data_IF_560637063564
#
_entry.id   IF_560637063564
#
_cell.length_a   1.000
_cell.length_b   1.000
_cell.length_c   1.000
_cell.angle_alpha   90.00
_cell.angle_beta   90.00
_cell.angle_gamma   90.00
#
_symmetry.space_group_name_H-M   'P 1'
#
loop_
_entity.id
_entity.type
_entity.pdbx_description
1 polymer ?
#
# COMPACT_ATOMS: atom_id res chain seq x y z
N UNK A 1 30.16 22.40 12.01
CA UNK A 1 29.91 20.98 12.54
C UNK A 1 31.30 20.24 12.89
N UNK A 2 31.17 19.45 14.22
CA UNK A 2 32.43 18.44 14.16
C UNK A 2 31.85 16.86 14.03
N UNK A 3 32.48 16.37 14.05
CA UNK A 3 31.52 14.73 14.12
C UNK A 3 30.79 14.37 15.04
N UNK A 4 31.08 14.79 16.10
CA UNK A 4 30.29 14.27 17.33
C UNK A 4 28.84 15.71 17.24
N UNK A 5 28.70 16.68 16.38
CA UNK A 5 27.85 17.31 16.14
C UNK A 5 26.83 16.63 14.97
N UNK A 6 27.71 16.24 13.95
CA UNK A 6 26.53 15.40 12.98
C UNK A 6 26.56 14.18 13.30
N UNK A 7 26.73 13.69 14.40
CA UNK A 7 26.42 12.01 15.06
C UNK A 7 24.99 12.66 15.98
N UNK A 8 25.21 13.59 16.91
CA UNK A 8 24.09 14.21 17.56
C UNK A 8 23.17 14.02 17.15
N UNK A 9 23.11 15.17 16.18
CA UNK A 9 21.70 15.49 14.93
C UNK A 9 20.75 14.18 14.30
N UNK A 10 22.29 13.38 13.85
CA UNK A 10 21.53 12.49 13.63
C UNK A 10 20.88 11.52 13.90
N UNK A 11 21.47 11.42 15.55
CA UNK A 11 20.53 10.16 16.20
C UNK A 11 19.37 11.29 16.68
N UNK A 12 19.43 12.46 16.89
CA UNK A 12 17.88 13.27 17.19
C UNK A 12 17.06 13.48 16.16
N UNK A 13 17.62 13.26 14.72
CA UNK A 13 16.47 13.05 13.63
C UNK A 13 16.06 11.67 13.85
N UNK A 14 16.75 10.66 13.96
CA UNK A 14 15.76 9.36 14.21
C UNK A 14 15.08 9.44 15.57
N UNK A 15 15.51 10.18 16.47
CA UNK A 15 14.04 9.71 17.66
C UNK A 15 13.10 10.88 16.91
N UNK A 16 13.13 11.68 16.48
CA UNK A 16 11.92 12.88 16.15
C UNK A 16 11.37 12.14 15.14
N UNK A 17 12.04 11.28 13.98
CA UNK A 17 11.20 10.19 13.37
C UNK A 17 10.29 9.16 14.34
N UNK A 18 11.15 8.65 15.23
CA UNK A 18 9.94 7.56 15.97
C UNK A 18 8.70 8.12 16.76
N UNK A 19 9.12 9.50 16.86
CA UNK A 19 7.59 9.56 17.95
C UNK A 19 6.55 10.26 16.45
N UNK A 20 7.22 11.17 15.21
CA UNK A 20 6.28 10.72 14.14
C UNK A 20 5.19 9.90 13.63
N UNK A 21 6.47 8.79 13.73
CA UNK A 21 5.68 7.88 12.98
C UNK A 21 4.56 7.25 14.33
N UNK A 22 5.10 7.21 15.37
CA UNK A 22 3.96 6.72 16.31
C UNK A 22 2.98 7.52 16.30
N UNK A 23 3.37 8.77 16.30
CA UNK A 23 1.19 10.29 16.13
C UNK A 23 1.05 9.32 14.95
N UNK A 24 1.54 8.81 13.60
CA UNK A 24 0.66 9.14 12.47
C UNK A 24 -0.11 7.20 12.66
N UNK A 25 1.07 6.37 13.28
CA UNK A 25 0.07 4.87 13.48
C UNK A 25 -0.85 5.05 14.31
N UNK A 26 -0.53 5.63 15.91
CA UNK A 26 -1.55 6.47 16.49
C UNK A 26 -3.15 7.19 16.22
N UNK A 27 -3.16 7.71 15.18
CA UNK A 27 -4.18 8.32 14.21
C UNK A 27 -4.54 7.60 13.62
N UNK A 28 -4.17 6.71 12.78
CA UNK A 28 -4.58 5.72 11.43
C UNK A 28 -5.14 4.66 12.43
N UNK A 29 -4.28 3.89 13.77
CA UNK A 29 -5.46 2.95 14.62
C UNK A 29 -6.23 3.68 15.30
N UNK A 30 -6.41 5.01 15.83
CA UNK A 30 -7.48 5.11 16.01
C UNK A 30 -8.71 5.82 15.38
N UNK A 31 -9.01 6.19 14.22
CA UNK A 31 -9.90 6.18 13.04
C UNK A 31 -10.15 5.08 12.19
N UNK A 32 -9.34 4.34 12.33
CA UNK A 32 -9.67 2.84 11.17
C UNK A 32 -9.79 1.74 11.74
N UNK A 33 -9.66 1.52 13.37
CA UNK A 33 -9.04 0.18 14.35
C UNK A 33 -7.58 0.04 13.80
N UNK A 34 -7.39 -1.59 14.21
CA UNK A 34 -5.71 -2.00 14.16
C UNK A 34 -5.72 -2.87 12.86
N UNK A 35 -5.23 -2.92 12.54
CA UNK A 35 -4.99 -3.75 11.12
C UNK A 35 -4.99 -5.33 11.66
N UNK A 36 -5.51 -6.19 10.84
CA UNK A 36 -5.83 -7.25 11.16
C UNK A 36 -5.47 -8.23 9.42
N UNK A 37 -5.21 -9.39 9.73
CA UNK A 37 -4.59 -10.14 8.83
C UNK A 37 -5.73 -10.37 7.27
N UNK A 38 -5.95 -9.91 6.32
CA UNK A 38 -6.82 -9.83 5.82
C UNK A 38 -6.51 -10.41 4.31
N UNK A 39 -7.23 -11.38 3.43
CA UNK A 39 -6.71 -11.81 2.25
C UNK A 39 -7.05 -10.51 1.08
N UNK A 40 -6.06 -10.34 0.27
CA UNK A 40 -6.42 -8.73 -0.58
C UNK A 40 -6.00 -9.55 -2.07
N UNK A 41 -7.21 -9.74 -3.23
CA UNK A 41 -7.53 -10.10 -4.70
C UNK A 41 -5.75 -8.84 -5.03
N UNK A 42 -5.32 -9.49 -5.79
CA UNK A 42 -4.69 -8.71 -7.06
C UNK A 42 -4.57 -8.99 -8.65
N UNK A 43 -6.17 -9.61 -9.15
CA UNK A 43 -6.54 -9.61 -10.40
C UNK A 43 -7.32 -8.49 -10.27
N UNK A 44 -7.84 -8.65 -11.85
CA UNK A 44 -9.02 -7.64 -12.18
C UNK A 44 -10.21 -8.14 -12.10
N UNK A 45 -11.05 -7.07 -12.09
CA UNK A 45 -12.78 -7.08 -11.80
C UNK A 45 -13.29 -6.50 -12.74
N UNK A 46 -14.31 -7.05 -13.58
CA UNK A 46 -15.47 -6.33 -14.79
C UNK A 46 -15.66 -5.48 -13.85
N UNK A 47 -15.62 -4.18 -14.70
CA UNK A 47 -16.55 -3.16 -14.75
C UNK A 47 -15.86 -1.65 -14.04
N UNK A 48 -15.61 -0.55 -14.08
CA UNK A 48 -15.32 0.79 -13.83
C UNK A 48 -14.76 1.05 -12.45
N UNK A 49 -13.98 1.54 -13.03
CA UNK A 49 -12.66 1.29 -11.44
C UNK A 49 -11.81 2.76 -11.31
N UNK A 50 -11.35 2.78 -9.67
CA UNK A 50 -10.87 4.00 -9.83
C UNK A 50 -9.30 3.25 -8.86
N UNK A 51 -8.24 3.34 -9.93
CA UNK A 51 -6.90 3.03 -8.89
C UNK A 51 -6.51 4.41 -8.25
N UNK A 52 -6.16 3.88 -6.16
CA UNK A 52 -5.84 5.19 -5.42
C UNK A 52 -4.08 4.43 -4.91
N UNK A 53 -3.38 5.61 -5.75
CA UNK A 53 -1.80 5.33 -4.67
C UNK A 53 -1.70 6.38 -4.07
N UNK A 54 -0.22 6.37 -3.12
CA UNK A 54 0.14 6.86 -2.13
C UNK A 54 -0.40 6.20 -0.87
N UNK A 55 -0.39 7.31 -0.14
CA UNK A 55 -0.39 7.05 2.08
C UNK A 55 -1.90 7.42 2.13
N UNK A 56 -2.15 8.41 2.43
CA UNK A 56 -3.55 9.23 2.81
C UNK A 56 -4.56 8.02 2.72
N UNK A 57 -4.94 7.95 3.64
CA UNK A 57 -5.81 7.24 4.35
C UNK A 57 -7.45 7.69 4.50
N UNK A 58 -7.59 9.01 4.51
CA UNK A 58 -8.34 9.90 4.67
C UNK A 58 -8.96 10.17 3.16
N UNK A 59 -7.87 10.42 2.11
CA UNK A 59 -8.74 10.36 0.61
C UNK A 59 -9.12 9.32 0.49
N UNK A 60 -8.70 7.61 0.72
CA UNK A 60 -9.13 6.33 0.40
C UNK A 60 -10.53 6.50 0.95
N UNK A 61 -10.74 6.62 2.36
CA UNK A 61 -12.08 6.71 2.67
C UNK A 61 -12.95 7.48 2.48
N UNK A 62 -12.93 9.01 2.26
CA UNK A 62 -13.66 9.59 1.47
C UNK A 62 -14.15 9.38 0.17
N UNK A 63 -12.86 8.65 -0.97
CA UNK A 63 -13.41 8.19 -2.22
C UNK A 63 -14.38 6.73 -2.28
N UNK A 64 -14.24 5.91 -1.07
CA UNK A 64 -15.11 4.79 -0.56
C UNK A 64 -16.37 5.32 -0.28
N UNK A 65 -16.76 6.71 0.38
CA UNK A 65 -17.98 6.88 0.93
C UNK A 65 -18.61 7.71 -0.55
N UNK A 66 -18.00 8.26 -1.41
CA UNK A 66 -18.69 8.57 -2.59
C UNK A 66 -18.78 7.97 -3.61
N UNK A 67 -18.17 6.71 -4.01
CA UNK A 67 -18.02 5.97 -4.53
C UNK A 67 -19.49 5.07 -4.35
N UNK A 68 -19.58 5.01 -2.81
CA UNK A 68 -20.79 3.34 -2.63
C UNK A 68 -21.88 3.78 -3.81
N UNK A 69 -22.32 2.67 -3.97
CA UNK A 69 -23.68 2.48 -4.73
C UNK A 69 -23.74 2.63 -6.27
N UNK A 70 -22.24 3.45 -6.36
CA UNK A 70 -22.46 4.00 -7.78
C UNK A 70 -21.70 2.53 -8.67
N UNK A 71 -21.87 1.76 -8.22
CA UNK A 71 -20.85 0.14 -9.12
C UNK A 71 -19.47 0.20 -10.21
N UNK A 72 -18.75 1.59 -9.26
CA UNK A 72 -16.89 1.54 -9.20
C UNK A 72 -16.53 0.95 -8.48
N UNK A 73 -15.62 -0.31 -8.91
CA UNK A 73 -14.73 -1.02 -8.26
C UNK A 73 -13.21 -0.33 -8.23
N UNK A 74 -13.08 -0.17 -6.64
CA UNK A 74 -11.75 0.52 -6.17
C UNK A 74 -10.52 0.00 -5.92
N UNK A 75 -9.65 -0.12 -6.54
CA UNK A 75 -8.20 -0.66 -6.21
C UNK A 75 -6.93 0.34 -5.51
N UNK A 76 -6.54 -0.33 -4.95
CA UNK A 76 -5.49 0.28 -3.93
C UNK A 76 -4.23 -0.21 -5.16
N UNK A 77 -3.10 1.01 -4.94
CA UNK A 77 -2.17 0.72 -5.23
C UNK A 77 -0.81 1.15 -4.46
N UNK A 78 0.68 0.21 -4.48
CA UNK A 78 1.79 0.55 -4.11
C UNK A 78 1.81 0.58 -2.63
N UNK A 79 2.26 2.00 -1.65
CA UNK A 79 1.67 1.98 -0.43
C UNK A 79 0.78 1.85 0.16
N UNK A 80 -0.62 1.64 -0.57
CA UNK A 80 -1.66 2.21 -0.64
C UNK A 80 -2.58 0.67 0.72
N UNK A 81 -1.99 -0.29 -0.56
CA UNK A 81 -1.56 -2.27 0.10
C UNK A 81 -2.25 -2.26 1.05
N UNK A 82 -1.30 -1.87 2.08
CA UNK A 82 -1.84 -2.00 3.78
C UNK A 82 -2.76 -1.61 4.28
N UNK A 83 -3.86 -0.62 3.65
CA UNK A 83 -5.05 -0.26 3.86
C UNK A 83 -6.26 -1.13 3.90
N UNK A 84 -5.98 -2.35 3.34
CA UNK A 84 -7.16 -3.43 3.51
C UNK A 84 -6.79 -3.88 4.28
N UNK A 85 -5.72 -3.94 5.40
CA UNK A 85 -5.63 -4.70 7.21
C UNK A 85 -6.81 -3.84 7.92
N UNK A 86 -7.54 -2.43 7.72
CA UNK A 86 -7.99 -1.80 8.82
C UNK A 86 -9.09 -2.12 8.60
N UNK A 87 -9.77 -2.63 9.69
CA UNK A 87 -11.16 -2.42 9.79
C UNK A 87 -12.07 -1.70 9.21
N UNK A 88 -12.02 -0.21 9.83
CA UNK A 88 -12.60 1.02 9.15
C UNK A 88 -12.71 1.19 7.37
N UNK A 89 -11.84 0.87 6.77
CA UNK A 89 -11.55 0.78 5.74
C UNK A 89 -12.17 -0.77 4.82
N UNK A 90 -11.61 -1.72 4.93
CA UNK A 90 -12.00 -3.03 4.40
C UNK A 90 -13.36 -3.28 4.53
N UNK A 91 -14.49 -2.98 5.57
CA UNK A 91 -15.90 -2.99 5.52
C UNK A 91 -16.94 -2.48 3.91
N UNK A 92 -15.92 -1.56 3.47
CA UNK A 92 -16.25 -1.12 2.07
C UNK A 92 -16.29 -2.00 1.07
N UNK A 93 -17.28 -3.25 0.27
CA UNK A 93 -17.22 -4.07 -0.51
C UNK A 93 -17.04 -4.00 -1.67
N UNK A 94 -16.72 -2.17 -2.07
CA UNK A 94 -16.09 -1.93 -3.38
C UNK A 94 -15.07 -1.61 -3.26
N UNK A 95 -14.03 -1.93 -2.38
CA UNK A 95 -12.75 -1.50 -2.38
C UNK A 95 -12.32 -3.46 -2.53
N UNK A 96 -11.99 -3.73 -3.36
CA UNK A 96 -12.13 -5.21 -3.94
C UNK A 96 -10.66 -5.71 -3.96
N UNK A 97 -9.38 -4.64 -4.19
CA UNK A 97 -8.56 -5.36 -4.41
C UNK A 97 -7.15 -4.33 -5.02
N UNK A 98 -5.67 -5.05 -4.59
CA UNK A 98 -4.80 -4.23 -5.16
C UNK A 98 -4.30 -4.30 -6.87
N UNK A 99 -4.25 -3.20 -7.13
CA UNK A 99 -3.41 -3.42 -8.93
C UNK A 99 -2.26 -3.02 -8.66
N UNK A 100 -1.59 -3.80 -9.51
CA UNK A 100 -0.24 -3.78 -9.75
C UNK A 100 0.89 -3.93 -8.43
N UNK A 101 2.36 -3.05 -8.69
CA UNK A 101 3.02 -3.69 -7.62
C UNK A 101 3.31 -2.33 -7.28
N UNK A 102 5.08 -2.19 -7.30
CA UNK A 102 5.38 -0.54 -6.51
C UNK A 102 5.50 0.53 -7.60
N UNK A 103 5.92 1.45 -7.16
CA UNK A 103 5.55 2.76 -7.53
C UNK A 103 6.31 2.90 -8.74
N UNK A 104 7.73 2.14 -8.89
CA UNK A 104 8.65 2.23 -10.02
C UNK A 104 8.12 1.98 -11.45
N UNK A 105 6.87 0.80 -11.21
CA UNK A 105 6.07 0.22 -12.39
C UNK A 105 4.94 1.08 -12.81
N UNK A 106 4.64 2.03 -12.18
CA UNK A 106 3.57 2.83 -12.35
C UNK A 106 3.27 3.19 -13.81
N UNK A 107 4.34 3.48 -14.87
CA UNK A 107 4.54 4.14 -16.20
C UNK A 107 4.15 2.96 -16.84
N UNK A 108 4.33 1.56 -16.95
CA UNK A 108 3.92 0.65 -17.51
C UNK A 108 2.24 -0.03 -16.82
N UNK A 109 2.17 -0.02 -15.92
CA UNK A 109 0.81 -0.34 -15.14
C UNK A 109 -0.37 0.09 -15.22
N UNK A 110 0.03 1.77 -15.26
CA UNK A 110 -1.38 3.10 -15.88
C UNK A 110 -1.27 3.01 -17.08
N UNK A 111 -0.50 2.39 -18.28
CA UNK A 111 -0.19 2.53 -19.38
C UNK A 111 -1.40 1.98 -20.54
N UNK A 112 -2.85 2.57 -21.04
CA UNK A 112 -3.70 2.47 -21.97
C UNK A 112 -4.93 1.87 -20.64
N UNK A 113 -4.59 2.32 -19.50
CA UNK A 113 -6.10 1.53 -18.50
C UNK A 113 -7.36 2.20 -18.44
N UNK A 114 -8.27 1.10 -18.74
CA UNK A 114 -9.60 2.06 -19.07
C UNK A 114 -10.56 2.35 -17.80
N UNK A 115 -9.26 2.98 -16.81
CA UNK A 115 -9.84 3.52 -15.57
C UNK A 115 -9.36 4.69 -15.12
N UNK A 116 -9.77 5.63 -14.10
CA UNK A 116 -9.16 6.22 -13.49
C UNK A 116 -7.98 5.84 -12.37
N UNK A 117 -6.88 6.88 -12.07
CA UNK A 117 -6.21 7.12 -10.88
C UNK A 117 -5.67 8.30 -10.41
N UNK A 118 -5.98 8.43 -9.18
CA UNK A 118 -5.34 9.23 -7.79
C UNK A 118 -4.62 8.87 -6.97
N UNK A 119 -3.15 9.93 -7.39
CA UNK A 119 -2.33 9.73 -6.33
C UNK A 119 -2.35 10.45 -4.69
N UNK A 120 -1.99 10.46 -4.06
CA UNK A 120 -2.24 11.12 -2.80
C UNK A 120 -1.35 11.74 -2.15
N UNK A 121 0.34 11.24 -2.43
CA UNK A 121 1.05 11.55 -2.02
C UNK A 121 2.66 11.20 -3.05
N UNK A 122 3.83 11.05 -2.48
CA UNK A 122 4.53 11.17 -2.84
C UNK A 122 5.34 10.26 -4.17
N UNK A 123 4.48 9.15 -4.52
CA UNK A 123 4.90 8.06 -5.52
C UNK A 123 4.37 8.46 -6.50
N UNK A 124 4.16 9.66 -6.93
CA UNK A 124 3.89 10.48 -8.41
C UNK A 124 5.24 10.32 -9.31
N UNK A 125 4.78 9.34 -10.47
CA UNK A 125 5.95 9.46 -11.69
C UNK A 125 5.55 10.54 -12.77
N UNK A 126 6.74 11.21 -13.40
CA UNK A 126 5.97 11.97 -14.74
C UNK A 126 4.67 11.23 -15.55
N UNK A 127 3.42 11.16 -15.67
CA UNK A 127 2.76 10.53 -16.71
C UNK A 127 2.85 10.10 -18.26
N UNK A 128 2.56 9.18 -18.55
CA UNK A 128 2.38 9.01 -20.07
C UNK A 128 1.50 9.39 -20.75
N UNK A 129 1.50 10.37 -21.95
CA UNK A 129 0.69 10.70 -22.66
C UNK A 129 -0.85 9.84 -22.60
N UNK A 130 -0.44 8.48 -22.72
CA UNK A 130 -1.47 7.52 -22.53
C UNK A 130 -2.79 7.27 -21.73
N UNK A 131 -2.12 8.42 -20.43
CA UNK A 131 -2.97 7.85 -19.25
C UNK A 131 -3.16 9.23 -18.71
N UNK A 132 -2.53 10.29 -18.71
CA UNK A 132 -2.30 11.54 -18.22
C UNK A 132 -3.43 12.68 -18.63
N UNK A 133 -4.62 12.25 -19.46
CA UNK A 133 -5.93 12.49 -19.31
C UNK A 133 -7.04 12.24 -17.96
N UNK A 134 -6.42 11.18 -17.17
CA UNK A 134 -6.92 10.00 -16.94
C UNK A 134 -6.51 10.10 -15.06
N UNK A 135 -5.35 10.73 -14.59
CA UNK A 135 -4.46 10.58 -13.40
C UNK A 135 -4.95 12.04 -12.95
N UNK A 136 -5.40 11.89 -11.62
CA UNK A 136 -5.44 13.04 -10.90
C UNK A 136 -4.13 13.22 -9.44
N UNK A 137 -4.27 14.20 -9.12
CA UNK A 137 -3.44 14.55 -7.73
C UNK A 137 -4.47 14.94 -6.48
N UNK A 138 -3.91 15.02 -5.54
CA UNK A 138 -4.29 15.71 -4.13
C UNK A 138 -3.08 16.04 -3.41
N UNK A 139 -3.44 16.71 -2.27
CA UNK A 139 -2.87 16.80 -0.99
C UNK A 139 -1.43 17.76 -1.75
N UNK A 140 -0.17 17.39 -1.28
CA UNK A 140 1.27 18.31 -1.72
C UNK A 140 2.15 17.59 -3.01
N UNK A 141 1.06 16.62 -3.70
CA UNK A 141 1.89 16.23 -4.65
C UNK A 141 0.85 16.63 -6.19
N UNK A 142 1.94 16.74 -7.05
CA UNK A 142 1.19 17.17 -8.34
C UNK A 142 2.51 16.99 -9.52
N UNK A 143 1.63 17.26 -10.78
CA UNK A 143 2.44 17.21 -12.27
C UNK A 143 2.29 18.03 -13.01
N UNK A 144 2.92 18.84 -13.71
CA UNK A 144 2.36 19.82 -14.94
C UNK A 144 1.43 19.09 -16.23
N UNK A 145 0.09 19.42 -15.88
CA UNK A 145 -1.15 19.22 -16.62
C UNK A 145 -1.53 18.22 -16.06
N UNK A 146 -1.71 17.60 -14.97
CA UNK A 146 -2.22 16.48 -14.12
C UNK A 146 -3.29 17.44 -13.52
N UNK A 147 -4.50 17.05 -13.29
CA UNK A 147 -5.66 17.56 -13.00
C UNK A 147 -5.20 17.27 -11.04
N UNK A 148 -5.84 18.55 -10.38
CA UNK A 148 -5.75 18.41 -9.17
C UNK A 148 -6.69 18.16 -8.11
N UNK A 149 -6.67 17.64 -7.53
CA UNK A 149 -8.35 17.80 -6.36
C UNK A 149 -7.97 18.59 -5.02
N UNK A 150 -8.67 19.91 -5.21
CA UNK A 150 -8.07 20.68 -3.99
C UNK A 150 -9.16 20.19 -2.80
N UNK A 151 -8.29 20.56 -1.60
CA UNK A 151 -9.15 20.28 -0.53
C UNK A 151 -9.89 21.70 -0.01
N UNK A 152 -11.18 21.42 0.14
CA UNK A 152 -11.95 22.20 0.60
C UNK A 152 -12.00 23.26 1.81
N UNK A 153 -12.59 24.50 2.34
CA UNK A 153 -12.37 24.77 3.49
C UNK A 153 -12.86 23.88 4.64
N UNK A 154 -13.52 22.79 4.64
CA UNK A 154 -14.02 21.98 5.58
C UNK A 154 -13.23 20.68 6.01
N UNK A 155 -12.27 20.75 4.76
CA UNK A 155 -11.14 19.66 5.16
C UNK A 155 -11.63 18.44 3.51
N UNK A 156 -12.87 18.54 3.10
CA UNK A 156 -13.38 17.58 2.13
C UNK A 156 -12.66 17.75 1.04
N UNK A 157 -12.70 16.77 0.22
CA UNK A 157 -12.21 16.24 -1.44
C UNK A 157 -13.46 16.11 -2.06
N UNK A 158 -13.78 16.97 -3.19
CA UNK A 158 -14.66 16.59 -4.41
C UNK A 158 -14.15 15.27 -5.13
N UNK A 159 -14.71 14.23 -5.53
CA UNK A 159 -14.14 13.33 -5.92
C UNK A 159 -15.11 13.13 -7.06
N UNK A 160 -16.21 13.88 -7.17
CA UNK A 160 -17.33 13.73 -8.57
C UNK A 160 -16.59 13.85 -10.03
N UNK A 161 -15.81 14.29 -10.22
CA UNK A 161 -14.98 14.81 -11.57
C UNK A 161 -13.96 12.76 -12.15
N UNK A 162 -13.42 12.75 -10.76
CA UNK A 162 -13.15 11.13 -11.57
C UNK A 162 -14.13 10.28 -11.67
N UNK A 163 -15.28 10.25 -10.36
CA UNK A 163 -16.23 9.55 -10.56
C UNK A 163 -16.67 9.26 -11.94
N UNK A 164 -16.84 10.38 -12.24
CA UNK A 164 -17.52 10.53 -13.93
C UNK A 164 -16.93 9.59 -15.23
N UNK A 165 -15.83 10.58 -15.01
CA UNK A 165 -14.52 9.84 -16.24
C UNK A 165 -14.77 8.28 -16.23
N UNK A 166 -14.65 7.89 -14.57
CA UNK A 166 -14.50 6.59 -14.56
C UNK A 166 -15.69 5.58 -15.20
N UNK A 167 -16.63 6.30 -14.68
CA UNK A 167 -17.87 5.64 -15.53
C UNK A 167 -18.04 5.40 -16.54
N UNK A 168 -17.53 7.13 -17.57
CA UNK A 168 -17.50 6.85 -19.03
C UNK A 168 -16.51 6.29 -19.96
N UNK A 169 -15.81 5.78 -18.84
CA UNK A 169 -14.60 5.09 -19.60
C UNK A 169 -14.67 3.65 -19.30
N UNK A 170 -15.76 2.81 -18.66
CA UNK A 170 -16.34 1.85 -18.56
C UNK A 170 -15.47 0.39 -17.90
N UNK A 171 -14.69 1.27 -17.43
CA UNK A 171 -13.64 -0.61 -16.91
C UNK A 171 -13.12 -1.49 -17.91
N UNK A 172 -12.83 -2.72 -16.82
CA UNK A 172 -12.49 -3.51 -17.61
C UNK A 172 -13.30 -4.19 -18.28
N UNK A 173 -13.42 -5.24 -19.08
CA UNK A 173 -14.14 -5.85 -19.99
C UNK A 173 -14.82 -7.40 -19.03
N UNK A 174 -13.79 -8.00 -18.59
CA UNK A 174 -14.15 -9.33 -17.86
C UNK A 174 -13.23 -9.57 -16.45
N UNK A 175 -13.51 -10.67 -16.06
CA UNK A 175 -12.96 -10.67 -14.63
C UNK A 175 -12.12 -11.59 -14.89
N UNK A 176 -10.72 -11.69 -14.50
CA UNK A 176 -9.46 -12.63 -14.07
C UNK A 176 -9.87 -13.38 -12.76
N UNK A 177 -10.01 -14.50 -12.53
CA UNK A 177 -9.66 -15.79 -11.52
C UNK A 177 -9.04 -14.91 -10.69
N UNK A 178 -9.65 -14.92 -9.15
CA UNK A 178 -9.12 -14.38 -7.73
C UNK A 178 -7.32 -14.48 -7.49
N UNK A 179 -6.54 -14.12 -7.61
CA UNK A 179 -5.04 -14.47 -7.09
C UNK A 179 -5.01 -13.50 -5.77
N UNK A 180 -4.52 -14.56 -5.07
CA UNK A 180 -5.00 -13.39 -3.63
C UNK A 180 -3.61 -13.47 -2.83
N UNK A 181 -3.06 -12.39 -2.01
CA UNK A 181 -2.00 -12.06 -0.92
C UNK A 181 -2.68 -11.85 0.08
N UNK A 182 -1.99 -12.01 1.64
CA UNK A 182 -2.18 -11.66 2.72
C UNK A 182 -1.01 -10.06 2.96
N UNK A 183 -1.91 -9.54 4.10
CA UNK A 183 -1.88 -8.25 4.30
C UNK A 183 -2.42 -7.86 5.90
N UNK A 184 -1.91 -6.70 6.34
CA UNK A 184 -2.51 -6.66 7.71
C UNK A 184 -1.69 -7.24 9.23
N UNK A 185 -0.53 -7.11 9.18
CA UNK A 185 0.29 -7.74 9.83
C UNK A 185 0.91 -6.36 10.87
N UNK A 186 -0.18 -5.50 11.06
CA UNK A 186 0.30 -4.64 11.82
C UNK A 186 0.66 -4.87 13.23
N UNK A 187 1.55 -4.05 13.95
CA UNK A 187 1.94 -4.30 15.44
C UNK A 187 0.75 -5.31 16.58
N UNK A 188 -0.23 -4.71 16.27
CA UNK A 188 -1.09 -5.60 17.56
C UNK A 188 -1.41 -7.28 17.12
N UNK A 189 -1.72 -7.07 15.73
CA UNK A 189 -1.69 -8.50 15.00
C UNK A 189 -0.11 -9.34 15.41
N UNK A 190 0.70 -8.76 15.35
CA UNK A 190 2.00 -9.51 15.82
C UNK A 190 2.13 -9.64 17.23
N UNK A 191 1.46 -8.59 18.11
CA UNK A 191 1.75 -8.72 19.63
C UNK A 191 0.55 -9.94 19.97
N UNK A 192 -0.65 -10.22 19.79
CA UNK A 192 -1.54 -10.92 19.68
C UNK A 192 -0.92 -12.26 19.76
N UNK A 193 0.14 -12.29 19.02
CA UNK A 193 0.53 -13.86 18.96
C UNK A 193 2.00 -13.91 19.70
N UNK A 194 2.71 -12.98 20.24
CA UNK A 194 4.04 -12.94 20.72
C UNK A 194 4.45 -14.02 21.93
N UNK A 195 3.10 -14.89 22.50
CA UNK A 195 3.83 -16.13 23.26
C UNK A 195 3.99 -17.16 21.98
N UNK A 196 2.83 -17.11 20.91
CA UNK A 196 3.10 -18.71 20.46
C UNK A 196 4.61 -18.18 19.42
N UNK A 197 4.78 -17.09 18.88
CA UNK A 197 6.26 -16.60 18.81
C UNK A 197 7.69 -16.72 19.98
N UNK A 198 7.47 -16.41 20.72
CA UNK A 198 8.34 -16.49 21.91
C UNK A 198 8.79 -18.23 21.80
N UNK A 199 7.67 -18.72 21.78
CA UNK A 199 7.25 -20.35 22.16
C UNK A 199 8.15 -20.99 21.32
N UNK A 200 7.99 -20.60 20.14
CA UNK A 200 8.46 -21.35 18.59
C UNK A 200 9.95 -20.93 18.70
N UNK A 201 10.39 -20.00 19.26
CA UNK A 201 11.46 -19.27 19.51
C UNK A 201 12.78 -20.23 20.62
N UNK A 202 11.89 -20.47 21.65
CA UNK A 202 12.22 -21.74 22.54
C UNK A 202 12.53 -22.98 22.43
N UNK A 203 11.68 -22.99 21.60
CA UNK A 203 12.23 -25.38 21.06
C UNK A 203 12.99 -24.78 20.19
N UNK A 204 13.56 -23.76 19.40
CA UNK A 204 13.95 -23.73 18.29
C UNK A 204 13.73 -24.00 16.61
N UNK A 205 11.85 -23.78 16.85
CA UNK A 205 11.25 -23.77 15.46
C UNK A 205 11.93 -22.22 14.39
N UNK A 206 11.65 -21.42 15.33
CA UNK A 206 12.19 -20.11 14.89
C UNK A 206 13.85 -19.90 15.42
N UNK A 207 14.49 -19.08 14.37
CA UNK A 207 16.13 -18.98 14.30
C UNK A 207 16.59 -17.82 14.31
N UNK A 208 15.74 -17.38 13.35
CA UNK A 208 16.62 -15.91 12.43
C UNK A 208 15.11 -15.32 12.24
N UNK A 209 15.56 -13.95 12.30
CA UNK A 209 14.42 -13.23 11.92
C UNK A 209 15.03 -12.15 10.64
N UNK A 210 14.32 -11.57 10.07
CA UNK A 210 14.77 -10.76 8.47
C UNK A 210 14.19 -9.64 7.99
N UNK A 211 14.49 -8.68 8.52
CA UNK A 211 13.63 -7.50 8.16
C UNK A 211 14.47 -6.88 6.96
N UNK A 212 13.09 -7.45 5.69
CA UNK A 212 14.12 -7.22 3.63
C UNK A 212 12.66 -6.36 3.81
N UNK A 213 12.78 -4.99 3.84
CA UNK A 213 12.22 -3.52 3.76
C UNK A 213 12.55 -2.54 2.60
N UNK A 214 12.08 -1.59 2.54
CA UNK A 214 12.41 -0.40 1.76
C UNK A 214 11.72 0.31 0.44
N UNK A 215 11.93 0.94 -0.26
CA UNK A 215 11.35 2.03 -1.53
C UNK A 215 11.63 1.02 -3.11
N UNK A 216 12.46 -0.03 -2.54
CA UNK A 216 12.70 -0.15 -4.33
C UNK A 216 11.94 -1.56 -4.27
N UNK A 217 11.06 -1.82 -4.34
CA UNK A 217 10.15 -2.65 -4.82
C UNK A 217 9.85 -3.34 -6.30
N UNK A 218 10.53 -2.63 -7.26
CA UNK A 218 10.72 -2.76 -8.80
C UNK A 218 11.30 -2.69 -9.33
N UNK A 219 12.84 -2.04 -9.37
CA UNK A 219 13.86 -1.44 -9.84
C UNK A 219 14.59 -2.55 -10.59
N UNK A 220 14.21 -2.56 -12.12
CA UNK A 220 15.11 -3.49 -12.89
C UNK A 220 16.97 -3.51 -12.73
N UNK A 221 17.52 -4.58 -12.66
CA UNK A 221 18.69 -5.42 -12.32
C UNK A 221 18.92 -5.28 -10.85
N UNK A 222 17.97 -5.30 -10.20
CA UNK A 222 18.58 -5.25 -8.47
C UNK A 222 17.49 -6.41 -7.80
N UNK A 223 17.47 -7.27 -8.50
CA UNK A 223 16.65 -8.98 -7.97
C UNK A 223 17.59 -8.97 -6.47
N UNK A 224 17.95 -8.81 -5.72
CA UNK A 224 18.77 -9.22 -4.56
C UNK A 224 17.78 -9.80 -3.24
N UNK A 225 17.08 -8.93 -3.24
CA UNK A 225 16.06 -9.10 -2.43
C UNK A 225 14.78 -10.12 -1.87
N UNK A 226 14.67 -10.17 -3.67
CA UNK A 226 14.16 -11.45 -3.95
C UNK A 226 14.77 -12.53 -3.87
N UNK A 227 16.11 -13.11 -4.46
CA UNK A 227 17.12 -13.84 -4.26
C UNK A 227 17.71 -14.09 -2.77
N UNK A 228 17.83 -13.43 -2.23
CA UNK A 228 17.99 -13.25 -0.50
C UNK A 228 16.75 -13.89 0.16
N UNK A 229 15.63 -13.64 -0.02
CA UNK A 229 13.95 -13.65 0.54
C UNK A 229 13.92 -15.46 0.41
N UNK A 230 14.35 -15.87 -0.93
CA UNK A 230 14.23 -17.31 -1.40
C UNK A 230 15.22 -18.20 -0.81
N UNK A 231 16.09 -17.90 -0.43
CA UNK A 231 17.22 -18.49 0.33
C UNK A 231 17.60 -18.64 1.83
N UNK A 232 16.35 -17.48 2.56
CA UNK A 232 16.41 -17.45 3.80
C UNK A 232 16.22 -18.94 4.35
N UNK A 233 16.90 -19.66 5.70
CA UNK A 233 16.49 -21.03 5.93
C UNK A 233 15.27 -21.33 6.77
N UNK A 234 15.05 -21.94 6.37
CA UNK A 234 13.28 -22.64 6.63
C UNK A 234 12.46 -22.07 8.25
N UNK A 235 13.23 -21.59 9.09
CA UNK A 235 13.33 -21.62 10.26
C UNK A 235 13.41 -19.98 10.90
N UNK A 236 12.74 -19.47 9.42
CA UNK A 236 13.36 -17.64 9.69
C UNK A 236 12.13 -17.21 9.38
N UNK A 237 11.48 -15.94 9.98
CA UNK A 237 10.57 -15.31 9.94
C UNK A 237 10.69 -13.87 8.58
N UNK A 238 10.44 -13.67 7.70
CA UNK A 238 10.89 -12.53 7.22
C UNK A 238 9.42 -11.70 7.64
N UNK A 239 9.87 -10.29 7.92
CA UNK A 239 9.29 -9.34 8.19
C UNK A 239 9.70 -8.05 7.18
N UNK A 240 8.38 -7.65 6.86
CA UNK A 240 8.24 -6.50 5.31
C UNK A 240 6.89 -5.30 5.97
N UNK A 241 8.40 -4.45 5.16
CA UNK A 241 7.46 -2.75 5.17
C UNK A 241 7.97 -2.38 3.94
N UNK A 242 7.04 -1.29 3.53
CA UNK A 242 7.07 -0.04 2.34
C UNK A 242 6.92 -0.84 1.10
N UNK A 243 7.11 -0.23 -0.09
CA UNK A 243 7.97 -1.14 -1.71
C UNK A 243 8.49 -2.39 -2.02
N UNK A 244 9.12 -2.63 -1.00
CA UNK A 244 10.46 -3.67 -0.89
C UNK A 244 9.54 -4.58 -0.73
N UNK A 245 8.32 -4.99 0.13
CA UNK A 245 7.64 -6.12 -0.30
C UNK A 245 6.81 -6.87 -1.88
N UNK A 246 7.29 -5.80 -2.44
CA UNK A 246 6.47 -6.11 -3.84
C UNK A 246 7.78 -6.87 -4.27
N UNK A 247 8.78 -7.60 -3.96
CA UNK A 247 10.17 -8.36 -4.34
C UNK A 247 9.82 -9.44 -4.23
N UNK A 248 8.34 -9.87 -3.45
CA UNK A 248 8.44 -11.15 -2.69
C UNK A 248 7.34 -11.45 -2.16
N UNK A 249 6.22 -10.59 -2.00
CA UNK A 249 5.05 -10.91 -0.87
C UNK A 249 4.03 -11.64 -2.14
N UNK A 250 4.54 -12.31 -3.32
CA UNK A 250 3.94 -13.29 -4.02
C UNK A 250 4.25 -14.36 -3.86
N UNK A 251 5.15 -14.82 -3.20
CA UNK A 251 6.33 -16.47 -2.84
C UNK A 251 5.16 -16.85 -1.55
N UNK A 252 5.09 -18.30 -1.95
CA UNK A 252 4.64 -19.37 -1.13
C UNK A 252 6.46 -19.43 0.16
N UNK A 253 6.25 -18.48 1.24
CA UNK A 253 7.35 -18.75 1.89
C UNK A 253 7.23 -19.70 3.17
N UNK A 254 5.85 -20.77 3.42
CA UNK A 254 4.93 -21.26 4.32
C UNK A 254 4.74 -20.93 5.53
N UNK A 255 4.87 -21.87 6.17
CA UNK A 255 4.69 -21.27 7.77
C UNK A 255 5.66 -22.51 8.79
N UNK A 256 5.93 -21.88 10.06
CA UNK A 256 6.23 -21.97 11.12
C UNK A 256 5.27 -22.26 12.76
N UNK A 257 4.66 -24.16 12.75
CA UNK A 257 3.88 -24.11 13.58
C UNK A 257 2.90 -23.16 13.51
N UNK A 258 2.43 -22.93 12.64
CA UNK A 258 1.06 -22.34 12.11
C UNK A 258 0.98 -20.51 12.42
N UNK A 259 2.23 -19.93 12.33
CA UNK A 259 2.87 -18.78 12.55
C UNK A 259 2.62 -18.08 10.80
#
# INVERSE_FOLDING_TARGET
LTVEDLIRLTMRTGEMAVEIIKQLDDANTSVYDNPSPHTVNVNIKKGPFIIISGHDLKDLEMLLKQTEGTGINIYTHGEMLPSHGYAGLKKYPHLIGNFGGAWQDQQKEFDNLPGCIIMTTNCLMRPRDSYKDRIYSTNVVGWEGVKHIEKKSDGEKDFSPVIRQALELGGFKEDIEPHNILVGFGHEAVLSNAQSIVDAVKSGAIRHFFLVAGCDGAKPGRNYYTEFVKQTPSDSIVLTLACGKFRFNDLDLGEIGGL
#
